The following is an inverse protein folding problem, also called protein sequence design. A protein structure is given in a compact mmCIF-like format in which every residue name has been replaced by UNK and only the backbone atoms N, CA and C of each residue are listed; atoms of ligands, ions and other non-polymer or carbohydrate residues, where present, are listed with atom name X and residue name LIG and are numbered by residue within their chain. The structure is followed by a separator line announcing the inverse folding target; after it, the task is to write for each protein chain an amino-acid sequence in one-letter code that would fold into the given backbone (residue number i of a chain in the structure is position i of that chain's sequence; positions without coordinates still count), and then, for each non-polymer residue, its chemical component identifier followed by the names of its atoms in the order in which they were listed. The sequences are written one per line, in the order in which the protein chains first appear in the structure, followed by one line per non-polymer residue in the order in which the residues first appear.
data_IF_005488744175
#
_entry.id   IF_005488744175
#
_cell.length_a   1.000
_cell.length_b   1.000
_cell.length_c   1.000
_cell.angle_alpha   90.00
_cell.angle_beta   90.00
_cell.angle_gamma   90.00
#
_symmetry.space_group_name_H-M   'P 1'
#
loop_
_entity.id
_entity.type
_entity.pdbx_description
1 polymer ?
#
# COMPACT_ATOMS: atom_id res chain seq x y z
N UNK A 1 -14.95 -3.67 -9.27
CA UNK A 1 -14.16 -3.87 -8.73
C UNK A 1 -12.97 -2.30 -8.81
N UNK A 2 -12.95 -1.29 -8.16
CA UNK A 2 -12.83 -0.43 -8.09
C UNK A 2 -10.88 -0.17 -8.80
N UNK A 3 -10.13 -1.22 -8.30
CA UNK A 3 -9.10 -1.18 -8.65
C UNK A 3 -8.42 -1.66 -10.05
N UNK A 4 -9.43 -2.19 -10.40
CA UNK A 4 -9.84 -2.37 -11.93
C UNK A 4 -9.22 -0.94 -13.05
N UNK A 5 -9.73 0.23 -12.31
CA UNK A 5 -9.62 1.47 -13.08
C UNK A 5 -8.10 1.85 -13.08
N UNK A 6 -7.47 1.59 -12.98
CA UNK A 6 -5.86 1.91 -12.79
C UNK A 6 -4.64 0.86 -13.22
N UNK A 7 -4.36 2.08 -14.31
CA UNK A 7 -2.67 0.76 -14.89
C UNK A 7 -2.07 0.32 -13.65
N UNK A 8 -2.05 1.44 -12.47
CA UNK A 8 -0.93 1.37 -10.95
C UNK A 8 -1.78 1.58 -10.12
N UNK A 9 -1.52 0.54 -9.10
CA UNK A 9 -2.30 0.98 -7.99
C UNK A 9 -1.64 0.70 -6.43
N UNK A 10 -1.08 1.55 -6.06
CA UNK A 10 -0.37 1.01 -4.47
C UNK A 10 -1.06 1.38 -3.36
N UNK A 11 -1.11 0.79 -2.71
CA UNK A 11 -1.21 0.96 -0.82
C UNK A 11 -0.48 -0.07 -0.15
N UNK A 12 -0.78 0.48 1.68
CA UNK A 12 -0.16 -0.34 2.97
C UNK A 12 -1.29 -0.41 3.28
N UNK A 13 -1.03 -1.71 4.08
CA UNK A 13 -2.53 -2.45 4.99
C UNK A 13 -1.47 -2.41 6.33
N UNK A 14 -1.74 -1.47 7.04
CA UNK A 14 -0.89 -1.73 8.50
C UNK A 14 -1.81 -2.61 9.27
N UNK A 15 -1.29 -3.16 10.26
CA UNK A 15 -1.83 -3.91 11.30
C UNK A 15 -2.17 -3.39 12.70
N UNK A 16 -2.89 -2.28 12.74
CA UNK A 16 -3.21 -1.22 13.72
C UNK A 16 -4.49 -0.53 13.35
N UNK A 17 -5.21 -0.48 14.48
CA UNK A 17 -6.41 0.33 14.18
C UNK A 17 -5.78 1.95 13.86
N UNK A 18 -6.82 2.58 13.34
CA UNK A 18 -6.71 3.79 12.79
C UNK A 18 -6.33 5.03 13.59
N UNK A 19 -6.96 4.97 15.36
CA UNK A 19 -6.85 5.88 16.66
C UNK A 19 -5.23 5.89 16.65
N UNK A 20 -4.47 4.66 16.73
CA UNK A 20 -2.83 4.99 17.00
C UNK A 20 -2.35 5.20 15.77
N UNK A 21 -2.61 5.12 14.60
CA UNK A 21 -2.55 5.97 13.43
C UNK A 21 -2.11 7.12 13.45
N UNK A 22 -3.47 8.12 13.07
CA UNK A 22 -3.72 8.96 13.77
C UNK A 22 -3.13 9.59 14.88
N UNK A 23 -2.92 9.12 15.68
CA UNK A 23 -1.88 9.86 17.04
C UNK A 23 -0.67 9.78 16.57
N UNK A 24 0.11 8.68 16.10
CA UNK A 24 1.56 8.83 15.88
C UNK A 24 1.67 9.68 14.69
N UNK A 25 0.61 10.11 13.87
CA UNK A 25 0.67 10.87 12.75
C UNK A 25 0.56 12.33 13.18
N UNK A 26 -0.53 12.84 14.55
CA UNK A 26 -0.45 14.05 15.04
C UNK A 26 0.71 14.48 15.37
N UNK A 27 1.29 13.64 16.00
CA UNK A 27 2.62 13.87 17.15
C UNK A 27 3.93 13.61 16.05
N UNK A 28 4.31 13.43 15.23
CA UNK A 28 4.98 13.15 14.31
C UNK A 28 5.14 14.10 13.14
N UNK A 29 3.96 14.36 12.54
CA UNK A 29 3.84 15.19 11.50
C UNK A 29 2.82 16.71 11.40
N UNK A 30 1.64 16.68 12.52
CA UNK A 30 0.88 17.70 12.61
C UNK A 30 1.56 18.87 13.06
N UNK A 31 2.22 18.19 14.67
CA UNK A 31 3.46 19.23 15.23
C UNK A 31 4.32 20.46 14.63
N UNK A 32 4.63 19.67 13.21
CA UNK A 32 5.39 20.24 12.64
C UNK A 32 5.37 21.51 12.00
N UNK A 33 3.80 21.58 11.90
CA UNK A 33 3.13 22.81 11.09
C UNK A 33 3.31 22.71 9.66
N UNK A 34 4.27 22.02 9.06
CA UNK A 34 4.43 21.83 7.40
C UNK A 34 3.15 20.64 6.82
N UNK A 35 2.17 20.30 7.78
CA UNK A 35 1.40 19.18 6.90
C UNK A 35 -0.50 20.03 7.19
N UNK A 36 -1.56 20.09 6.63
CA UNK A 36 -1.97 20.20 7.28
C UNK A 36 -2.89 18.40 7.53
N UNK A 37 -4.00 18.56 8.18
CA UNK A 37 -4.53 17.29 8.90
C UNK A 37 -5.93 17.29 8.88
N UNK A 38 -6.45 16.39 7.74
CA UNK A 38 -7.63 16.76 7.89
C UNK A 38 -9.02 15.10 8.12
N UNK A 39 -9.81 14.97 8.79
CA UNK A 39 -10.97 13.73 9.62
C UNK A 39 -11.87 14.16 8.85
N UNK A 40 -12.15 13.18 7.99
CA UNK A 40 -12.98 13.21 7.19
C UNK A 40 -13.62 11.39 7.00
N UNK A 41 -15.09 11.46 6.31
CA UNK A 41 -15.06 10.17 5.78
C UNK A 41 -13.96 9.59 4.84
N UNK A 42 -14.06 8.83 4.26
CA UNK A 42 -12.92 8.32 3.20
C UNK A 42 -13.48 8.38 1.63
N UNK A 43 -12.68 8.88 1.03
CA UNK A 43 -13.55 8.96 -0.36
C UNK A 43 -11.67 8.59 -1.32
N UNK A 44 -12.24 7.74 -2.26
CA UNK A 44 -11.73 7.13 -3.36
C UNK A 44 -11.01 8.07 -4.38
N UNK A 45 -11.02 9.24 -4.14
CA UNK A 45 -10.71 10.13 -5.38
C UNK A 45 -9.43 10.78 -5.40
N UNK A 46 -8.20 10.19 -4.17
CA UNK A 46 -7.05 10.29 -4.58
C UNK A 46 -5.82 10.24 -5.76
N UNK A 47 -6.69 8.68 -6.32
CA UNK A 47 -6.28 7.97 -7.13
C UNK A 47 -6.87 8.58 -8.44
N UNK A 48 -8.54 9.13 -8.20
CA UNK A 48 -8.79 9.89 -9.58
C UNK A 48 -8.60 11.45 -10.02
N UNK A 49 -8.08 11.82 -8.75
CA UNK A 49 -7.79 13.33 -8.79
C UNK A 49 -6.68 14.05 -8.74
N UNK A 50 -5.94 12.66 -7.88
CA UNK A 50 -4.30 12.62 -7.46
C UNK A 50 -3.61 11.84 -7.99
N UNK A 51 -3.39 10.99 -9.03
CA UNK A 51 -3.11 10.13 -9.06
C UNK A 51 -1.19 10.01 -8.84
N UNK A 52 -1.01 8.72 -8.42
CA UNK A 52 1.13 8.61 -7.79
C UNK A 52 1.73 9.49 -9.02
N UNK A 53 2.69 10.03 -8.70
CA UNK A 53 3.41 10.51 -10.05
C UNK A 53 5.18 10.46 -9.32
N UNK A 54 6.28 10.35 -10.15
CA UNK A 54 7.23 10.95 -9.65
C UNK A 54 7.78 12.02 -9.52
N UNK A 55 8.48 12.38 -9.45
CA UNK A 55 9.34 13.63 -8.89
C UNK A 55 9.51 14.00 -7.48
N UNK A 56 9.54 15.59 -7.86
CA UNK A 56 9.22 16.01 -6.26
C UNK A 56 7.84 16.80 -5.98
N UNK A 57 7.26 16.15 -5.38
CA UNK A 57 5.99 17.20 -5.07
C UNK A 57 5.39 16.99 -3.52
N UNK A 58 4.60 17.57 -3.26
CA UNK A 58 3.69 17.43 -1.81
C UNK A 58 2.86 16.38 -1.84
N UNK A 59 3.50 15.72 -0.36
CA UNK A 59 2.93 14.62 -0.23
C UNK A 59 1.57 14.54 0.32
N UNK A 60 0.93 13.96 -0.28
CA UNK A 60 -0.92 13.80 -0.07
C UNK A 60 -0.90 11.84 0.67
N UNK A 61 -1.60 11.72 1.81
CA UNK A 61 -1.40 10.95 2.46
C UNK A 61 -2.64 10.53 2.78
N UNK A 62 -3.53 9.13 2.76
CA UNK A 62 -4.52 9.19 3.03
C UNK A 62 -4.45 7.70 4.30
N UNK A 63 -4.77 7.96 5.17
CA UNK A 63 -5.34 6.56 5.96
C UNK A 63 -6.60 6.42 6.36
N UNK A 64 -7.06 5.24 6.26
CA UNK A 64 -8.88 4.80 6.65
C UNK A 64 -8.66 3.15 7.34
N UNK A 65 -9.91 3.61 8.34
CA UNK A 65 -10.16 1.74 8.35
C UNK A 65 -11.27 1.16 7.76
N UNK A 66 -10.91 0.30 6.73
CA UNK A 66 -12.09 0.15 5.94
C UNK A 66 -13.48 -0.82 7.20
N UNK A 67 -14.55 -0.13 6.52
CA UNK A 67 -15.67 -1.32 7.19
C UNK A 67 -15.70 -2.36 7.40
N UNK A 68 -15.44 -3.34 6.74
CA UNK A 68 -15.01 -4.60 6.63
C UNK A 68 -13.86 -5.26 7.27
N UNK A 69 -13.02 -4.42 8.00
CA UNK A 69 -11.90 -4.56 8.87
C UNK A 69 -11.43 -3.58 9.84
N UNK A 70 -12.51 -3.04 10.67
CA UNK A 70 -12.07 -1.52 11.57
C UNK A 70 -10.62 -1.51 12.18
N UNK A 71 -10.70 -2.72 12.71
CA UNK A 71 -9.38 -2.87 13.22
C UNK A 71 -7.78 -3.08 12.55
N UNK A 72 -8.00 -2.36 11.36
CA UNK A 72 -6.51 -2.34 10.65
C UNK A 72 -7.22 -1.11 10.15
N UNK A 73 -5.86 -1.00 9.52
CA UNK A 73 -5.42 0.51 8.68
C UNK A 73 -5.09 0.73 7.18
N UNK A 74 -5.45 1.39 6.11
CA UNK A 74 -5.22 1.27 4.74
C UNK A 74 -4.60 2.19 4.89
N UNK A 75 -3.54 2.75 4.42
CA UNK A 75 -2.50 3.64 3.31
C UNK A 75 -2.73 3.83 2.08
N UNK A 76 -2.82 5.14 1.58
CA UNK A 76 -2.23 5.44 0.46
C UNK A 76 -1.86 6.67 0.22
N UNK A 77 -0.45 6.82 -0.75
CA UNK A 77 -0.36 8.39 -1.50
C UNK A 77 0.13 8.40 -2.32
N UNK A 78 -0.07 9.65 -2.84
CA UNK A 78 0.26 10.38 -4.37
C UNK A 78 1.84 9.65 -4.61
N UNK A 79 2.62 8.85 -4.27
CA UNK A 79 3.93 8.65 -4.55
C UNK A 79 3.61 7.45 -5.15
N UNK A 80 4.43 6.67 -6.57
CA UNK A 80 4.00 5.36 -7.00
C UNK A 80 4.75 4.15 -6.22
N UNK A 81 5.37 4.53 -4.83
CA UNK A 81 6.05 3.46 -4.49
C UNK A 81 5.35 3.60 -3.05
N UNK A 82 4.24 4.49 -2.88
CA UNK A 82 3.54 4.31 -1.45
C UNK A 82 3.88 5.21 -0.33
N UNK A 83 5.34 5.69 -0.88
CA UNK A 83 5.70 6.64 0.50
C UNK A 83 6.23 5.44 1.61
N UNK A 84 7.02 4.23 1.38
CA UNK A 84 7.20 3.15 1.78
C UNK A 84 8.29 3.64 3.15
N UNK A 85 9.10 4.86 2.75
CA UNK A 85 10.03 5.53 4.03
C UNK A 85 9.21 5.77 5.15
N UNK A 86 7.76 6.56 5.05
CA UNK A 86 7.15 6.79 6.06
C UNK A 86 6.13 5.12 6.60
N UNK A 87 6.53 4.34 6.21
CA UNK A 87 5.72 3.01 6.28
C UNK A 87 6.60 2.63 7.67
N UNK A 88 8.10 2.45 6.95
CA UNK A 88 9.04 2.00 7.96
C UNK A 88 9.08 2.25 9.15
N UNK A 89 9.25 3.41 9.16
CA UNK A 89 8.87 4.78 10.38
C UNK A 89 7.39 4.32 11.16
N UNK A 90 6.35 3.92 10.84
CA UNK A 90 4.59 3.50 11.28
C UNK A 90 5.60 2.29 12.28
N UNK A 91 5.91 1.04 11.27
CA UNK A 91 6.29 0.28 11.81
C UNK A 91 7.23 0.04 12.71
N UNK A 92 8.23 0.62 12.74
CA UNK A 92 8.54 1.07 14.22
C UNK A 92 8.35 1.49 15.11
N UNK A 93 7.99 2.64 15.17
CA UNK A 93 7.61 3.39 15.79
C UNK A 93 6.39 2.73 16.80
N UNK A 94 5.31 2.10 16.01
CA UNK A 94 4.16 1.34 16.86
C UNK A 94 4.57 -0.06 16.96
N UNK A 95 5.42 -1.06 16.60
CA UNK A 95 5.81 -1.74 17.07
C UNK A 95 4.90 -3.05 16.12
N UNK A 96 4.36 -2.49 14.76
CA UNK A 96 3.50 -3.41 14.14
C UNK A 96 4.13 -4.05 12.62
N UNK A 97 2.93 -4.81 11.93
CA UNK A 97 3.17 -5.14 11.01
C UNK A 97 2.87 -4.56 9.66
N UNK A 98 3.68 -4.62 8.58
CA UNK A 98 2.78 -3.47 7.68
C UNK A 98 2.97 -4.23 6.22
N UNK A 99 1.91 -4.23 5.04
CA UNK A 99 2.20 -4.66 4.00
C UNK A 99 2.09 -3.90 3.03
N UNK A 100 3.47 -3.31 2.04
CA UNK A 100 2.70 -2.61 0.78
C UNK A 100 2.42 -3.25 -0.15
N UNK A 101 1.76 -3.19 -1.03
CA UNK A 101 1.09 -3.58 -2.35
C UNK A 101 1.47 -2.90 -3.45
N UNK A 102 2.35 -3.21 -4.29
CA UNK A 102 2.12 -2.71 -5.31
C UNK A 102 1.60 -3.33 -6.86
N UNK A 103 0.59 -2.56 -7.60
CA UNK A 103 -0.40 -4.06 -8.66
C UNK A 103 -0.28 -2.91 -10.17
N UNK A 104 -0.14 -3.41 -11.09
CA UNK A 104 -0.09 -3.44 -12.09
C UNK A 104 -0.64 -4.44 -13.24
N UNK A 105 -1.43 -3.51 -14.47
CA UNK A 105 -1.58 -4.33 -15.57
C UNK A 105 -0.47 -4.79 -15.81
N UNK A 106 -0.37 -6.36 -16.73
CA UNK A 106 0.98 -6.81 -17.61
C UNK A 106 0.89 -5.40 -18.76
N UNK A 107 -0.10 -4.58 -19.38
CA UNK A 107 0.19 -3.78 -20.89
C UNK A 107 0.75 -2.87 -20.63
N UNK A 108 1.17 -2.20 -20.00
CA UNK A 108 2.10 -1.07 -19.07
C UNK A 108 3.54 -0.93 -19.71
N UNK A 109 4.36 -0.63 -20.07
CA UNK A 109 5.37 -0.62 -19.99
C UNK A 109 6.39 -0.61 -19.03
N UNK A 110 5.66 -0.22 -18.05
CA UNK A 110 7.14 -0.70 -16.82
C UNK A 110 6.22 -1.08 -15.97
N UNK A 111 5.26 -2.47 -16.32
CA UNK A 111 4.69 -3.43 -14.99
C UNK A 111 5.49 -3.50 -13.93
N UNK A 112 4.96 -3.54 -12.87
CA UNK A 112 5.36 -4.35 -11.56
C UNK A 112 4.01 -4.17 -10.69
N UNK A 113 4.24 -5.76 -10.35
CA UNK A 113 3.65 -6.13 -9.34
C UNK A 113 4.44 -6.43 -8.00
N UNK A 114 4.29 -6.43 -7.01
CA UNK A 114 5.06 -6.53 -6.10
C UNK A 114 4.32 -6.86 -4.92
N UNK A 115 5.11 -7.27 -3.37
CA UNK A 115 4.57 -6.59 -2.35
C UNK A 115 6.20 -6.59 -1.15
N UNK A 116 5.67 -5.71 -0.37
CA UNK A 116 6.98 -6.15 0.68
C UNK A 116 6.85 -6.18 2.12
N UNK A 117 6.28 -7.30 3.17
CA UNK A 117 6.18 -7.13 4.45
C UNK A 117 7.44 -6.37 5.00
N UNK A 118 6.58 -5.63 6.14
CA UNK A 118 7.66 -4.70 6.99
C UNK A 118 7.09 -5.08 8.52
N UNK A 119 8.06 -5.60 9.80
CA UNK A 119 7.72 -5.61 11.07
C UNK A 119 9.05 -5.10 11.80
N UNK A 120 8.01 -4.08 12.94
CA UNK A 120 8.84 -3.26 13.60
C UNK A 120 10.23 -2.80 13.11
N UNK A 121 9.89 -2.19 11.73
CA UNK A 121 10.54 -1.41 10.94
C UNK A 121 12.17 -1.56 9.70
N UNK A 122 11.69 -3.38 9.93
CA UNK A 122 12.31 -4.22 9.08
C UNK A 122 11.87 -4.99 8.09
N UNK A 123 12.11 -4.80 6.89
CA UNK A 123 11.79 -6.05 5.91
C UNK A 123 12.09 -6.75 5.91
N UNK A 124 11.34 -7.51 6.20
CA UNK A 124 10.91 -9.39 6.63
C UNK A 124 10.84 -9.96 5.06
N UNK A 125 10.30 -9.35 3.94
CA UNK A 125 9.82 -10.03 3.00
C UNK A 125 9.74 -9.01 1.50
N UNK A 126 10.23 -9.48 0.81
CA UNK A 126 10.11 -8.94 -0.50
C UNK A 126 9.88 -9.54 -1.91
N UNK A 127 8.46 -9.33 -2.77
CA UNK A 127 8.74 -10.18 -3.73
C UNK A 127 8.39 -9.30 -5.30
N UNK A 128 8.82 -9.73 -5.71
CA UNK A 128 8.56 -8.13 -7.24
C UNK A 128 8.61 -8.85 -8.66
N UNK A 129 7.77 -8.98 -9.65
CA UNK A 129 8.22 -9.10 -11.02
C UNK A 129 7.53 -7.95 -11.78
N UNK A 130 8.36 -7.61 -11.88
CA UNK A 130 8.67 -6.23 -12.90
C UNK A 130 9.33 -6.46 -14.27
N UNK A 131 8.70 -5.40 -15.49
CA UNK A 131 9.43 -5.40 -16.52
C UNK A 131 10.31 -3.49 -16.88
N UNK A 132 11.71 -4.24 -17.42
CA UNK A 132 12.20 -3.61 -17.48
C UNK A 132 13.31 -3.53 -18.14
N UNK A 133 13.54 -3.33 -19.42
CA UNK A 133 12.69 -3.59 -20.31
C UNK A 133 11.97 -5.12 -20.44
N UNK A 134 13.18 -5.91 -19.76
CA UNK A 134 12.28 -7.66 -19.71
C UNK A 134 12.05 -7.56 -18.49
N UNK A 135 10.64 -8.57 -18.26
CA UNK A 135 10.71 -9.35 -16.81
C UNK A 135 11.53 -9.88 -16.31
N UNK A 136 11.53 -9.47 -15.03
CA UNK A 136 12.59 -9.68 -14.16
C UNK A 136 11.99 -10.18 -12.84
N UNK A 137 12.42 -11.02 -12.20
CA UNK A 137 11.56 -11.55 -10.93
C UNK A 137 12.61 -11.45 -9.75
N UNK A 138 11.93 -11.23 -8.28
CA UNK A 138 13.05 -10.99 -7.17
C UNK A 138 11.97 -11.85 -6.11
N UNK A 139 12.81 -11.96 -5.01
CA UNK A 139 11.89 -12.54 -3.92
C UNK A 139 13.76 -12.76 -2.83
N UNK A 140 13.56 -11.69 -1.96
CA UNK A 140 14.05 -12.04 -0.29
C UNK A 140 13.10 -12.05 0.62
N UNK A 141 13.45 -12.79 1.48
CA UNK A 141 13.44 -13.53 2.65
C UNK A 141 12.17 -14.63 2.90
N UNK A 142 11.69 -15.16 4.05
CA UNK A 142 11.10 -16.45 4.37
C UNK A 142 9.68 -16.34 3.46
N UNK A 143 9.43 -17.18 2.94
CA UNK A 143 7.61 -17.74 2.49
C UNK A 143 6.79 -17.21 3.32
N UNK A 144 5.67 -16.31 3.21
CA UNK A 144 5.02 -16.13 4.38
C UNK A 144 3.53 -16.89 4.06
N UNK A 145 2.90 -17.63 5.02
CA UNK A 145 1.60 -18.45 4.75
C UNK A 145 0.76 -17.80 4.14
N UNK A 146 0.64 -16.47 3.61
CA UNK A 146 -0.13 -16.07 2.71
C UNK A 146 0.04 -16.63 1.04
N UNK A 147 1.23 -16.66 1.02
CA UNK A 147 2.11 -16.56 -0.29
C UNK A 147 1.92 -18.06 -1.39
N UNK A 148 1.79 -18.42 -2.17
CA UNK A 148 1.64 -19.21 -3.33
C UNK A 148 2.76 -19.39 -3.41
N UNK A 149 4.00 -20.66 -3.47
CA UNK A 149 5.02 -20.44 -4.04
C UNK A 149 4.80 -21.68 -5.08
N UNK A 150 4.40 -22.07 -5.50
CA UNK A 150 4.00 -22.51 -6.72
C UNK A 150 4.36 -21.42 -7.99
N UNK A 151 3.77 -20.59 -7.87
CA UNK A 151 3.61 -19.33 -8.63
C UNK A 151 4.76 -19.40 -9.42
N UNK A 152 5.37 -19.22 -7.88
CA UNK A 152 7.32 -18.81 -7.91
C UNK A 152 8.32 -19.68 -9.24
N UNK A 153 7.45 -20.71 -9.37
CA UNK A 153 8.16 -21.77 -10.02
C UNK A 153 8.07 -20.94 -11.49
N UNK A 154 6.89 -20.73 -11.93
CA UNK A 154 6.40 -20.66 -13.28
C UNK A 154 7.77 -20.12 -13.96
N UNK A 155 7.61 -20.85 -15.39
CA UNK A 155 8.58 -20.54 -16.64
C UNK A 155 8.55 -18.82 -17.22
N UNK A 156 7.16 -18.50 -17.21
CA UNK A 156 6.81 -17.12 -17.42
C UNK A 156 7.20 -16.53 -16.22
N UNK A 157 7.85 -15.27 -16.71
CA UNK A 157 8.38 -14.10 -15.11
C UNK A 157 7.17 -13.39 -15.02
N UNK A 158 6.30 -13.05 -16.26
CA UNK A 158 4.84 -12.13 -15.64
C UNK A 158 4.22 -12.99 -15.04
N UNK A 159 4.06 -14.28 -14.49
CA UNK A 159 3.07 -14.79 -14.04
C UNK A 159 3.45 -15.22 -13.02
N UNK A 160 4.33 -15.27 -12.29
CA UNK A 160 5.44 -15.25 -11.33
C UNK A 160 4.39 -14.67 -9.69
N UNK A 161 4.04 -12.72 -9.83
CA UNK A 161 3.47 -12.81 -9.59
C UNK A 161 2.77 -11.43 -10.39
N UNK A 162 1.76 -12.10 -10.51
CA UNK A 162 0.61 -10.90 -11.34
C UNK A 162 -0.54 -10.48 -10.38
N UNK A 163 -1.46 -9.76 -10.61
CA UNK A 163 -2.49 -8.85 -9.94
C UNK A 163 -3.09 -9.61 -9.19
N UNK A 164 -3.82 -11.24 -10.32
CA UNK A 164 -4.59 -11.98 -8.97
C UNK A 164 -3.62 -12.79 -8.05
N UNK A 165 -2.63 -13.39 -8.26
CA UNK A 165 -1.70 -13.55 -7.03
C UNK A 165 -1.96 -12.81 -5.97
N UNK A 166 -2.02 -10.90 -6.26
CA UNK A 166 -1.59 -10.36 -5.06
C UNK A 166 -2.98 -10.18 -4.36
N UNK A 167 -3.90 -9.85 -5.41
CA UNK A 167 -5.79 -9.93 -5.11
C UNK A 167 -5.84 -11.07 -4.20
N UNK A 168 -5.08 -12.82 -4.65
CA UNK A 168 -5.38 -13.61 -3.44
C UNK A 168 -4.65 -13.44 -2.38
N UNK A 169 -3.30 -12.81 -2.18
CA UNK A 169 -2.19 -12.57 -0.84
C UNK A 169 -3.44 -11.67 -0.15
N UNK A 170 -3.96 -10.71 -0.65
CA UNK A 170 -4.44 -9.79 0.05
C UNK A 170 -6.16 -10.50 1.01
N UNK A 171 -6.45 -11.42 0.31
CA UNK A 171 -7.75 -12.34 0.77
C UNK A 171 -7.33 -12.92 1.95
N UNK A 172 -6.10 -13.83 1.89
CA UNK A 172 -5.73 -14.61 2.88
C UNK A 172 -5.45 -13.75 3.84
N UNK A 173 -4.82 -12.19 3.93
CA UNK A 173 -4.80 -11.43 5.33
C UNK A 173 -5.40 -10.70 5.60
N UNK A 174 -6.93 -11.54 5.14
CA UNK A 174 -8.12 -10.84 5.46
C UNK A 174 -8.28 -9.64 5.15
N UNK A 175 -7.97 -9.01 4.23
CA UNK A 175 -8.23 -7.70 3.43
C UNK A 175 -9.09 -8.00 1.52
N UNK A 176 -10.76 -7.78 1.64
CA UNK A 176 -10.70 -8.19 0.69
C UNK A 176 -11.25 -7.08 -0.70
N UNK A 177 -9.98 -6.71 -1.20
CA UNK A 177 -9.73 -5.43 -2.21
C UNK A 177 -10.72 -5.33 -3.09
N UNK A 178 -11.40 -6.68 -3.55
CA UNK A 178 -12.61 -6.80 -4.72
C UNK A 178 -13.54 -5.97 -4.40
N UNK A 179 -14.34 -6.03 -2.93
CA UNK A 179 -14.98 -5.58 -2.38
C UNK A 179 -15.28 -4.50 -2.24
N UNK A 180 -16.17 -3.08 -2.95
CA UNK A 180 -16.38 -1.98 -2.95
C UNK A 180 -16.23 -1.37 -1.72
N UNK A 181 -17.13 -2.40 -0.75
CA UNK A 181 -17.49 -1.76 0.79
C UNK A 181 -16.03 -1.73 1.48
N UNK A 182 -15.03 -2.76 1.06
CA UNK A 182 -13.92 -2.61 1.78
C UNK A 182 -12.85 -1.01 1.62
N UNK A 183 -13.59 -0.20 0.31
CA UNK A 183 -12.62 0.92 0.39
C UNK A 183 -13.90 2.13 0.54
N UNK A 184 -14.73 1.79 1.12
CA UNK A 184 -15.65 2.50 2.33
C UNK A 184 -15.00 3.06 3.80
N UNK A 185 -15.29 3.95 4.48
CA UNK A 185 -14.83 4.07 5.38
C UNK A 185 -15.70 5.32 5.84
N UNK A 186 -16.11 5.58 7.36
CA UNK A 186 -16.51 6.97 8.24
C UNK A 186 -15.30 7.34 8.99
N UNK A 187 -14.09 6.97 9.12
CA UNK A 187 -13.15 7.21 9.53
C UNK A 187 -11.78 7.07 8.55
N UNK A 188 -11.30 8.10 8.16
CA UNK A 188 -10.26 8.62 7.70
C UNK A 188 -9.15 9.67 7.99
N UNK A 189 -8.22 10.25 7.82
CA UNK A 189 -6.70 10.93 8.01
C UNK A 189 -6.18 10.88 7.01
N UNK A 190 -6.54 12.65 6.21
CA UNK A 190 -5.99 12.89 5.09
C UNK A 190 -4.76 14.38 5.63
N UNK A 191 -3.29 13.90 5.34
CA UNK A 191 -2.21 14.74 5.21
C UNK A 191 -2.15 15.28 4.16
N UNK A 192 -1.82 16.88 3.98
CA UNK A 192 -1.36 17.18 2.89
C UNK A 192 -0.27 18.23 3.55
N UNK A 193 1.00 17.84 2.93
CA UNK A 193 1.80 19.06 3.11
C UNK A 193 1.90 19.96 2.49
N UNK A 194 1.98 21.01 3.41
CA UNK A 194 2.40 22.69 2.63
C UNK A 194 3.38 23.12 2.45
N UNK A 195 4.51 22.89 2.89
CA UNK A 195 5.84 23.59 3.08
C UNK A 195 6.75 21.98 2.92
N UNK A 196 8.02 22.48 2.44
CA UNK A 196 9.07 21.54 2.41
C UNK A 196 9.93 21.93 3.78
#
# INVERSE_FOLDING_TARGET
MRINHFEYFTFTYLDSPIEKIDDYVQKKLGDSGKYKITRTPFKFDLYETCPPKGGAHFEKLYFFAPKTCEDKCIMFSNYPDGFSSLVYNISDALKIKAYCFQISTNDVPDAMNAFMYIENGKEVRTVYAMKDPKWKFYCHGEIQPFEDKELYQRKMIKRRLDKEALISYCAKLGIDIRDDAFWESQQSVLLERLSW
#
